data_IF_925351598781
#
_entry.id   IF_925351598781
#
_cell.length_a   1.000
_cell.length_b   1.000
_cell.length_c   1.000
_cell.angle_alpha   90.00
_cell.angle_beta   90.00
_cell.angle_gamma   90.00
#
_symmetry.space_group_name_H-M   'P 1'
#
loop_
_entity.id
_entity.type
_entity.pdbx_description
1 polymer ?
#
# COMPACT_ATOMS: atom_id res chain seq x y z
N UNK A 1 -10.44 19.76 1.70
CA UNK A 1 -11.33 18.57 2.21
C UNK A 1 -10.05 17.76 3.27
N UNK A 2 -8.52 17.76 2.76
CA UNK A 2 -8.18 17.24 3.53
C UNK A 2 -7.33 17.83 4.78
N UNK A 3 -6.83 19.08 4.11
CA UNK A 3 -6.54 20.34 5.61
C UNK A 3 -7.26 19.91 6.54
N UNK A 4 -8.75 19.36 6.54
CA UNK A 4 -9.84 19.33 7.29
C UNK A 4 -9.81 18.11 8.06
N UNK A 5 -9.30 17.10 7.32
CA UNK A 5 -9.23 15.99 7.71
C UNK A 5 -7.77 15.69 8.74
N UNK A 6 -6.59 16.17 8.30
CA UNK A 6 -5.50 15.54 9.48
C UNK A 6 -6.18 16.73 10.73
N UNK A 7 -6.88 17.99 10.83
CA UNK A 7 -7.36 18.50 11.85
C UNK A 7 -8.07 18.53 12.63
N UNK A 8 -9.07 17.53 12.27
CA UNK A 8 -10.69 16.20 12.64
C UNK A 8 -9.35 15.50 12.97
N UNK A 9 -8.44 14.33 12.58
CA UNK A 9 -7.77 13.19 13.46
C UNK A 9 -7.32 14.16 14.19
N UNK A 10 -6.76 14.87 14.36
CA UNK A 10 -6.26 15.24 15.25
C UNK A 10 -6.78 15.86 16.75
N UNK A 11 -7.93 16.38 16.44
CA UNK A 11 -8.91 16.42 17.14
C UNK A 11 -10.09 15.42 17.76
N UNK A 12 -9.95 14.56 16.78
CA UNK A 12 -10.61 13.49 17.80
C UNK A 12 -9.55 12.59 18.41
N UNK A 13 -7.77 12.14 18.00
CA UNK A 13 -7.16 11.90 19.08
C UNK A 13 -6.69 12.42 20.44
N UNK A 14 -7.29 13.64 20.56
CA UNK A 14 -7.12 14.33 21.58
C UNK A 14 -8.31 14.03 22.93
N UNK A 15 -9.58 13.57 21.99
CA UNK A 15 -10.66 13.35 22.98
C UNK A 15 -10.51 11.90 23.64
N UNK A 16 -11.10 12.17 24.69
CA UNK A 16 -11.11 11.42 25.65
C UNK A 16 -12.07 9.75 25.66
N UNK A 17 -13.09 10.56 24.56
CA UNK A 17 -13.99 9.63 24.00
C UNK A 17 -13.46 8.29 23.06
N UNK A 18 -12.43 8.99 22.29
CA UNK A 18 -11.67 7.87 21.75
C UNK A 18 -10.82 7.07 22.08
N UNK A 19 -10.58 7.20 23.49
CA UNK A 19 -10.28 6.14 24.45
C UNK A 19 -11.22 5.02 24.73
N UNK A 20 -12.07 5.37 24.84
CA UNK A 20 -13.58 4.29 25.27
C UNK A 20 -13.70 2.99 24.05
N UNK A 21 -13.53 3.07 22.99
CA UNK A 21 -13.68 1.52 21.92
C UNK A 21 -12.37 0.71 22.25
N UNK A 22 -11.11 1.79 22.52
CA UNK A 22 -9.89 0.73 22.97
C UNK A 22 -9.97 0.55 24.01
N UNK A 23 -10.47 1.16 25.17
CA UNK A 23 -11.30 0.48 26.76
C UNK A 23 -11.77 -1.20 26.40
N UNK A 24 -12.67 -0.33 26.05
CA UNK A 24 -13.91 -1.82 25.98
C UNK A 24 -13.01 -2.79 25.27
N UNK A 25 -12.80 -2.99 23.98
CA UNK A 25 -11.46 -3.81 23.52
C UNK A 25 -10.84 -4.42 24.25
N UNK A 26 -9.97 -3.73 25.03
CA UNK A 26 -9.00 -4.00 26.23
C UNK A 26 -9.83 -5.34 27.17
N UNK A 27 -11.36 -4.47 27.63
CA UNK A 27 -11.66 -5.39 28.40
C UNK A 27 -12.13 -7.00 28.06
N UNK A 28 -12.74 -6.71 26.63
CA UNK A 28 -12.99 -7.83 26.01
C UNK A 28 -12.07 -9.23 26.04
N UNK A 29 -10.77 -8.61 25.55
CA UNK A 29 -9.69 -9.34 25.27
C UNK A 29 -9.43 -10.14 26.85
N UNK A 30 -9.00 -9.32 27.70
CA UNK A 30 -8.86 -10.06 29.24
C UNK A 30 -10.35 -10.88 29.22
N UNK A 31 -11.43 -11.15 29.12
CA UNK A 31 -12.63 -11.90 29.48
C UNK A 31 -12.28 -12.72 28.03
N UNK A 32 -11.86 -12.95 27.12
CA UNK A 32 -11.43 -13.87 25.47
C UNK A 32 -10.50 -14.94 26.53
N UNK A 33 -9.37 -13.78 26.77
CA UNK A 33 -8.05 -14.67 27.40
C UNK A 33 -8.20 -15.55 28.85
N UNK A 34 -9.46 -15.04 29.47
CA UNK A 34 -9.81 -16.07 30.94
C UNK A 34 -8.66 -14.85 31.97
N UNK A 35 -8.76 -13.92 31.90
CA UNK A 35 -7.85 -13.38 33.08
C UNK A 35 -8.63 -13.52 33.85
N UNK A 36 -7.55 -13.87 35.35
CA UNK A 36 -8.66 -14.18 36.47
C UNK A 36 -7.24 -13.93 37.84
N UNK A 37 -7.84 -12.76 38.53
CA UNK A 37 -6.81 -12.80 39.46
C UNK A 37 -6.83 -13.36 40.78
N UNK A 38 -5.65 -13.81 41.13
CA UNK A 38 -5.50 -14.57 42.56
C UNK A 38 -6.18 -14.10 43.64
N UNK A 39 -7.00 -15.25 44.24
CA UNK A 39 -7.79 -14.64 45.74
C UNK A 39 -6.38 -14.15 46.59
N UNK A 40 -7.22 -13.10 47.52
CA UNK A 40 -6.55 -12.70 48.71
C UNK A 40 -5.02 -12.34 47.96
N UNK A 41 -4.50 -11.69 46.62
CA UNK A 41 -3.54 -11.02 46.24
C UNK A 41 -3.50 -9.81 46.94
N UNK A 42 -4.61 -9.43 47.18
CA UNK A 42 -4.75 -7.96 47.78
C UNK A 42 -4.45 -7.85 49.23
N UNK A 43 -4.69 -9.01 50.02
CA UNK A 43 -4.70 -8.40 51.55
C UNK A 43 -3.49 -8.98 51.75
N UNK A 44 -2.82 -9.77 51.01
CA UNK A 44 -1.12 -10.56 50.41
C UNK A 44 -0.34 -9.39 50.18
N UNK A 45 -0.70 -8.24 49.72
CA UNK A 45 0.09 -7.26 49.47
C UNK A 45 0.05 -5.99 50.29
N UNK A 46 -0.98 -5.82 51.08
CA UNK A 46 -0.70 -5.41 52.21
C UNK A 46 -0.45 -5.68 53.71
N UNK A 47 -0.29 -6.62 53.96
CA UNK A 47 0.23 -7.47 54.87
C UNK A 47 1.74 -7.20 54.92
N UNK A 48 2.26 -7.75 53.42
CA UNK A 48 3.63 -7.59 52.98
C UNK A 48 4.32 -6.15 53.44
N UNK A 49 3.28 -5.41 52.64
CA UNK A 49 3.51 -3.85 52.50
C UNK A 49 3.86 -3.06 54.13
N UNK A 50 2.73 -3.65 55.23
CA UNK A 50 2.45 -3.43 56.53
C UNK A 50 3.77 -3.73 57.30
N UNK A 51 4.79 -4.75 57.12
CA UNK A 51 5.94 -5.80 57.64
C UNK A 51 6.84 -4.61 57.53
N UNK A 52 6.85 -3.70 55.77
CA UNK A 52 8.03 -3.16 55.54
C UNK A 52 7.92 -2.03 56.02
N UNK A 53 6.99 -1.39 56.23
CA UNK A 53 6.84 0.37 57.04
C UNK A 53 6.12 1.14 55.80
N UNK A 54 5.43 0.51 54.82
CA UNK A 54 5.63 1.34 53.18
C UNK A 54 5.39 0.42 52.17
N UNK A 55 5.82 1.50 51.21
CA UNK A 55 6.31 1.23 49.87
C UNK A 55 7.66 1.86 49.74
N UNK A 56 8.93 0.99 50.11
CA UNK A 56 9.70 1.38 51.04
C UNK A 56 10.67 0.42 49.74
N UNK A 57 11.69 0.69 49.47
CA UNK A 57 12.31 0.05 48.65
C UNK A 57 12.78 -1.66 49.05
N UNK A 58 13.18 -2.01 50.08
CA UNK A 58 12.56 -3.16 50.65
C UNK A 58 11.54 -4.08 50.25
N UNK A 59 10.31 -3.22 50.29
CA UNK A 59 9.12 -3.85 50.12
C UNK A 59 9.43 -4.77 48.54
N UNK A 60 9.59 -3.32 47.59
CA UNK A 60 9.39 -3.51 46.28
C UNK A 60 10.71 -4.58 45.68
N UNK A 61 12.08 -4.34 46.49
CA UNK A 61 13.12 -5.25 45.89
C UNK A 61 12.83 -7.04 46.74
N UNK A 62 12.17 -6.84 48.03
CA UNK A 62 12.01 -8.53 48.61
C UNK A 62 11.18 -8.74 48.53
N UNK A 63 9.52 -7.82 48.16
CA UNK A 63 8.53 -8.78 48.06
C UNK A 63 8.43 -8.79 46.72
N UNK A 64 8.32 -7.75 45.95
CA UNK A 64 7.98 -7.87 44.86
C UNK A 64 8.61 -8.40 43.52
N UNK A 65 9.85 -7.54 43.41
CA UNK A 65 11.16 -8.63 42.62
C UNK A 65 11.57 -9.53 42.45
N UNK A 66 11.45 -10.37 43.52
CA UNK A 66 12.23 -11.83 44.03
C UNK A 66 11.06 -12.81 44.27
N UNK A 67 9.65 -12.25 44.10
CA UNK A 67 9.07 -13.00 44.46
C UNK A 67 8.17 -13.79 43.32
N UNK A 68 7.95 -15.38 43.85
CA UNK A 68 7.22 -16.07 42.68
C UNK A 68 5.59 -16.11 42.86
N UNK A 69 5.43 -15.15 43.72
CA UNK A 69 3.57 -15.36 43.64
C UNK A 69 3.25 -14.90 42.30
N UNK A 70 2.03 -15.40 42.12
CA UNK A 70 1.19 -15.32 40.77
C UNK A 70 -0.16 -14.37 41.49
N UNK A 71 0.47 -13.22 40.64
CA UNK A 71 -0.45 -12.03 40.55
C UNK A 71 -2.13 -12.39 39.63
N UNK A 72 -1.97 -13.10 39.33
CA UNK A 72 -3.19 -13.40 37.64
C UNK A 72 -2.58 -14.26 36.89
N UNK A 73 -3.33 -15.04 36.13
CA UNK A 73 -3.55 -16.19 35.02
C UNK A 73 -4.37 -15.61 34.17
N UNK A 74 -3.72 -15.77 32.80
CA UNK A 74 -4.34 -15.65 31.13
C UNK A 74 -4.27 -16.49 30.53
N UNK A 75 -4.83 -16.28 29.39
CA UNK A 75 -4.71 -17.34 28.26
C UNK A 75 -4.39 -18.79 28.47
N UNK A 76 -4.01 -19.51 28.38
CA UNK A 76 -3.71 -21.06 28.58
C UNK A 76 -3.53 -21.44 30.12
N UNK A 77 -3.50 -20.35 30.68
CA UNK A 77 -2.97 -20.95 32.05
C UNK A 77 -1.84 -20.17 32.37
N UNK A 78 -1.38 -19.06 31.87
CA UNK A 78 0.07 -18.49 32.43
C UNK A 78 -0.15 -17.40 32.95
N UNK A 79 1.12 -17.83 34.07
CA UNK A 79 0.59 -17.00 35.44
C UNK A 79 1.75 -16.16 35.12
N UNK A 80 1.19 -14.59 35.58
CA UNK A 80 2.11 -13.67 35.97
C UNK A 80 2.32 -13.04 37.30
N UNK A 81 3.64 -13.25 37.67
CA UNK A 81 4.52 -13.17 38.47
C UNK A 81 4.61 -12.07 39.29
N UNK A 82 4.41 -11.57 40.22
CA UNK A 82 4.21 -10.47 41.41
C UNK A 82 5.73 -9.87 40.81
N UNK A 83 6.84 -9.72 40.43
CA UNK A 83 7.97 -9.49 40.07
C UNK A 83 7.65 -8.29 38.78
N UNK A 84 6.57 -8.47 38.09
CA UNK A 84 6.23 -7.32 37.00
C UNK A 84 5.31 -6.14 37.94
N UNK A 85 5.05 -5.99 38.74
CA UNK A 85 4.70 -5.19 39.85
C UNK A 85 5.53 -4.44 40.08
N UNK A 86 6.86 -4.35 40.15
CA UNK A 86 7.90 -4.00 41.07
C UNK A 86 7.90 -2.48 40.16
N UNK A 87 8.42 -2.82 38.77
CA UNK A 87 8.60 -1.16 37.95
C UNK A 87 7.86 -0.27 38.14
N UNK A 88 6.33 -1.04 38.79
CA UNK A 88 5.22 0.53 38.30
C UNK A 88 5.23 0.49 39.82
N UNK A 89 5.20 0.32 41.06
CA UNK A 89 5.47 0.95 42.05
C UNK A 89 6.56 2.01 42.71
N UNK A 90 6.14 2.95 42.93
CA UNK A 90 7.24 4.31 43.26
C UNK A 90 7.84 4.00 44.72
N UNK A 91 9.25 3.57 44.99
CA UNK A 91 8.82 3.33 46.54
C UNK A 91 9.09 4.47 47.48
N UNK A 92 8.99 5.94 46.69
CA UNK A 92 9.34 6.70 47.47
C UNK A 92 7.64 7.36 47.54
N UNK A 93 6.68 6.73 47.63
CA UNK A 93 5.15 7.43 47.74
C UNK A 93 4.86 7.13 49.03
N UNK A 94 4.45 8.03 49.66
CA UNK A 94 3.82 7.55 50.87
C UNK A 94 2.31 7.57 50.92
N UNK A 95 1.89 6.68 51.53
CA UNK A 95 0.48 6.52 51.44
C UNK A 95 0.00 7.06 52.84
N UNK A 96 -1.49 7.93 52.96
CA UNK A 96 -1.95 8.25 53.99
C UNK A 96 -2.91 7.09 54.35
N UNK A 97 -2.99 6.12 54.42
CA UNK A 97 -3.64 5.41 54.89
C UNK A 97 -3.66 3.74 53.72
N UNK A 98 -4.45 2.40 54.65
CA UNK A 98 -4.74 1.47 54.35
C UNK A 98 -5.30 1.05 52.92
N UNK A 99 -6.54 2.39 52.77
CA UNK A 99 -7.45 2.11 51.52
C UNK A 99 -7.03 2.78 50.33
N UNK A 100 -5.93 3.99 50.47
CA UNK A 100 -5.36 4.59 49.55
C UNK A 100 -4.15 3.52 49.19
N UNK A 101 -3.02 2.52 50.31
CA UNK A 101 -2.41 1.50 49.52
C UNK A 101 -2.75 0.48 48.74
N UNK A 102 -4.12 0.32 49.33
CA UNK A 102 -5.47 -0.87 48.67
C UNK A 102 -5.06 -0.19 47.08
N UNK A 103 -5.93 0.66 47.12
CA UNK A 103 -6.14 1.17 45.66
C UNK A 103 -5.25 1.48 44.82
N UNK A 104 -4.00 1.69 45.05
CA UNK A 104 -2.45 2.03 44.35
C UNK A 104 -2.26 0.83 43.82
N UNK A 105 -2.56 -0.44 44.94
CA UNK A 105 -1.79 -1.59 44.41
C UNK A 105 -2.90 -2.20 43.42
N UNK A 106 -3.91 -2.24 43.49
CA UNK A 106 -5.17 -2.63 42.76
C UNK A 106 -5.07 -1.92 41.24
N UNK A 107 -5.07 -0.90 41.51
CA UNK A 107 -4.98 0.44 40.17
C UNK A 107 -3.15 -0.38 38.98
N UNK A 108 -2.33 -0.71 39.91
CA UNK A 108 -0.62 -0.81 39.69
C UNK A 108 -1.12 -2.80 38.96
N UNK A 109 -1.59 -3.64 39.46
CA UNK A 109 -2.26 -4.65 39.06
C UNK A 109 -2.97 -4.86 37.89
N UNK A 110 -4.07 -3.72 37.95
CA UNK A 110 -5.13 -3.91 36.89
C UNK A 110 -3.94 -3.14 35.48
N UNK A 111 -3.45 -2.26 35.71
CA UNK A 111 -2.52 -1.84 34.37
C UNK A 111 -1.50 -3.31 34.05
N UNK A 112 -0.65 -3.81 34.71
CA UNK A 112 0.06 -5.09 34.04
C UNK A 112 -0.52 -5.80 33.78
N UNK A 113 -1.79 -6.29 34.37
CA UNK A 113 -2.49 -7.01 33.51
C UNK A 113 -3.07 -6.78 32.35
N UNK A 114 -3.38 -5.31 32.21
CA UNK A 114 -3.35 -5.10 31.00
C UNK A 114 -2.61 -4.81 29.94
N UNK A 115 -1.53 -4.37 30.36
CA UNK A 115 -0.15 -4.61 29.73
C UNK A 115 0.22 -6.09 29.14
N UNK A 116 0.33 -6.94 30.10
CA UNK A 116 0.93 -8.33 29.88
C UNK A 116 -0.15 -8.94 28.72
N UNK A 117 -1.75 -8.42 28.93
CA UNK A 117 -2.19 -9.63 28.48
C UNK A 117 -2.87 -8.86 26.80
N UNK A 118 -2.77 -7.63 26.63
CA UNK A 118 -2.52 -7.54 25.35
C UNK A 118 -0.89 -6.95 24.88
N UNK A 119 0.18 -7.74 25.18
CA UNK A 119 1.06 -7.80 24.54
C UNK A 119 0.81 -9.28 24.17
N UNK A 120 0.55 -10.45 25.00
CA UNK A 120 0.22 -11.33 24.47
C UNK A 120 -0.61 -11.52 23.40
N UNK A 121 -1.64 -11.40 23.67
CA UNK A 121 -3.09 -10.85 22.08
C UNK A 121 -2.34 -10.31 20.97
N UNK A 122 -1.81 -9.15 21.30
CA UNK A 122 -0.86 -9.14 20.09
C UNK A 122 0.26 -9.61 19.64
N UNK A 123 1.27 -10.50 20.30
CA UNK A 123 2.17 -11.74 20.16
C UNK A 123 1.74 -12.44 18.83
N UNK A 124 0.06 -13.23 19.68
CA UNK A 124 -0.23 -14.12 19.13
C UNK A 124 -1.65 -14.38 18.23
N UNK A 125 -1.90 -13.03 17.67
CA UNK A 125 -2.91 -12.45 16.80
C UNK A 125 -3.74 -13.10 16.23
N UNK A 126 -2.64 -14.18 15.62
CA UNK A 126 -2.82 -14.68 13.98
C UNK A 126 -3.47 -16.08 14.94
N UNK A 127 -2.88 -16.99 16.09
CA UNK A 127 -3.94 -17.48 16.63
C UNK A 127 -5.35 -17.60 16.77
N UNK A 128 -4.88 -16.33 17.67
CA UNK A 128 -6.36 -15.73 18.58
C UNK A 128 -7.67 -15.30 18.08
N UNK A 129 -7.18 -14.60 16.68
CA UNK A 129 -8.05 -13.67 16.04
C UNK A 129 -8.44 -14.23 14.43
N UNK A 130 -9.16 -15.29 14.25
CA UNK A 130 -9.71 -15.82 12.85
C UNK A 130 -9.91 -15.02 11.78
N UNK A 131 -9.98 -14.01 12.06
CA UNK A 131 -10.47 -12.76 11.19
C UNK A 131 -8.98 -11.80 10.66
N UNK A 132 -8.56 -11.79 11.41
CA UNK A 132 -6.95 -11.05 11.35
C UNK A 132 -5.79 -12.17 10.17
N UNK A 133 -6.41 -13.81 10.88
CA UNK A 133 -5.68 -14.37 10.26
C UNK A 133 -6.32 -14.79 9.07
N UNK A 134 -7.72 -14.95 8.51
CA UNK A 134 -7.86 -14.65 7.48
C UNK A 134 -7.06 -13.79 6.45
N UNK A 135 -7.04 -12.32 7.20
CA UNK A 135 -6.93 -10.93 6.33
C UNK A 135 -5.68 -11.38 5.94
N UNK A 136 -4.31 -12.00 6.92
CA UNK A 136 -2.95 -12.11 6.54
C UNK A 136 -2.86 -13.00 5.44
N UNK A 137 -3.46 -14.00 5.56
CA UNK A 137 -3.50 -14.86 3.86
C UNK A 137 -4.54 -14.50 3.26
N UNK A 138 -4.90 -13.44 3.21
CA UNK A 138 -5.25 -13.30 1.85
C UNK A 138 -4.44 -11.95 1.12
N UNK A 139 -3.78 -11.01 1.73
CA UNK A 139 -2.82 -10.27 1.79
C UNK A 139 -1.49 -10.85 1.50
N UNK A 140 -1.24 -12.28 1.89
CA UNK A 140 0.08 -12.70 1.66
C UNK A 140 -0.44 -13.18 0.46
N UNK A 141 -1.01 -14.03 -0.12
CA UNK A 141 -1.39 -14.96 -1.06
C UNK A 141 -1.92 -13.97 -2.31
N UNK A 142 -2.20 -12.79 -2.08
CA UNK A 142 -2.53 -11.37 -3.45
C UNK A 142 -1.37 -11.36 -3.60
N UNK A 143 0.20 -11.05 -2.33
CA UNK A 143 1.63 -10.49 -2.92
C UNK A 143 2.19 -11.98 -3.96
N UNK A 144 1.83 -12.56 -3.32
CA UNK A 144 2.50 -14.08 -3.90
C UNK A 144 1.96 -13.96 -5.30
N UNK A 145 0.60 -13.83 -5.35
CA UNK A 145 0.30 -14.63 -6.86
C UNK A 145 0.58 -12.96 -7.53
N UNK A 146 0.62 -11.94 -7.29
CA UNK A 146 1.01 -10.74 -7.75
C UNK A 146 2.62 -10.76 -8.19
N UNK A 147 3.54 -11.68 -7.26
CA UNK A 147 4.79 -11.76 -7.77
C UNK A 147 4.60 -12.72 -9.31
N UNK A 148 3.82 -14.11 -9.38
CA UNK A 148 4.12 -15.20 -9.66
C UNK A 148 3.62 -14.38 -11.34
N UNK A 149 2.59 -13.45 -11.16
CA UNK A 149 1.87 -13.01 -12.22
C UNK A 149 2.61 -12.51 -12.94
N UNK A 150 3.33 -11.28 -11.82
CA UNK A 150 4.40 -10.54 -12.75
C UNK A 150 5.31 -11.03 -13.73
N UNK A 151 6.51 -12.38 -13.27
CA UNK A 151 6.82 -13.00 -13.55
C UNK A 151 6.55 -14.11 -14.58
N UNK A 152 5.13 -14.55 -14.59
CA UNK A 152 4.80 -15.61 -15.67
C UNK A 152 4.29 -15.00 -16.90
N UNK A 153 3.74 -13.22 -16.48
CA UNK A 153 2.92 -13.04 -17.63
C UNK A 153 3.20 -11.65 -17.69
N UNK A 154 3.61 -10.54 -17.26
CA UNK A 154 3.68 -9.32 -17.38
C UNK A 154 4.92 -9.22 -17.87
N UNK A 155 5.97 -9.36 -16.84
CA UNK A 155 7.48 -9.45 -17.58
C UNK A 155 7.83 -9.94 -18.89
N UNK A 156 7.19 -10.70 -19.31
CA UNK A 156 7.62 -11.36 -20.10
C UNK A 156 6.52 -11.62 -21.36
N UNK A 157 5.48 -10.88 -21.24
CA UNK A 157 5.02 -10.16 -22.35
C UNK A 157 5.62 -8.67 -22.89
N UNK A 158 6.40 -7.84 -21.49
CA UNK A 158 6.75 -6.48 -22.23
C UNK A 158 8.43 -6.91 -22.91
N UNK A 159 8.88 -7.99 -22.51
CA UNK A 159 10.23 -8.44 -22.77
C UNK A 159 10.73 -8.97 -24.23
N UNK A 160 9.37 -9.48 -24.61
CA UNK A 160 9.48 -10.08 -25.44
C UNK A 160 8.79 -10.02 -26.96
N UNK A 161 9.68 -8.17 -27.56
CA UNK A 161 9.85 -7.35 -28.80
C UNK A 161 9.41 -8.05 -29.83
N UNK A 162 10.02 -9.56 -30.13
CA UNK A 162 9.42 -10.34 -31.62
C UNK A 162 8.37 -10.81 -31.71
N UNK A 163 7.57 -11.16 -30.35
CA UNK A 163 6.65 -11.78 -30.21
C UNK A 163 5.59 -10.97 -29.95
N UNK A 164 5.73 -9.55 -29.85
CA UNK A 164 4.76 -8.53 -30.14
C UNK A 164 4.73 -7.94 -31.48
N UNK A 165 5.92 -7.93 -32.44
CA UNK A 165 5.77 -7.43 -33.61
C UNK A 165 5.03 -8.76 -34.43
N UNK A 166 5.24 -10.18 -33.74
CA UNK A 166 4.45 -10.96 -34.79
C UNK A 166 2.71 -10.93 -34.35
N UNK A 167 2.31 -10.61 -33.09
CA UNK A 167 1.03 -10.61 -32.91
C UNK A 167 0.37 -9.24 -33.35
N UNK A 168 1.25 -8.32 -33.64
CA UNK A 168 0.51 -7.36 -34.17
C UNK A 168 0.63 -7.37 -35.62
N UNK A 169 1.39 -8.07 -36.20
CA UNK A 169 1.24 -7.95 -37.53
C UNK A 169 -0.13 -8.84 -38.30
N UNK A 170 -0.14 -10.01 -37.09
CA UNK A 170 -1.41 -11.54 -36.89
C UNK A 170 -2.78 -10.73 -37.08
N UNK A 171 -2.68 -9.52 -36.24
CA UNK A 171 -4.33 -9.31 -35.58
C UNK A 171 -4.22 -8.01 -36.20
N UNK A 172 -3.64 -7.35 -36.97
CA UNK A 172 -3.67 -5.75 -37.13
C UNK A 172 -5.40 -5.16 -37.13
N UNK A 173 -6.21 -6.28 -37.73
CA UNK A 173 -7.41 -5.69 -37.69
C UNK A 173 -8.05 -5.51 -35.86
N UNK A 174 -7.77 -6.19 -35.02
CA UNK A 174 -7.51 -5.56 -33.54
C UNK A 174 -7.55 -4.76 -32.90
N UNK A 175 -6.33 -3.75 -34.12
CA UNK A 175 -5.44 -2.60 -32.67
C UNK A 175 -6.07 -1.94 -34.18
N UNK A 176 -7.38 -1.72 -34.77
CA UNK A 176 -7.34 -0.36 -35.56
C UNK A 176 -8.25 0.75 -34.66
N UNK A 177 -7.77 1.92 -34.97
CA UNK A 177 -8.71 3.25 -34.40
C UNK A 177 -9.40 3.47 -34.66
N UNK A 178 -11.06 4.13 -34.25
CA UNK A 178 -12.12 4.23 -34.31
C UNK A 178 -12.03 6.28 -35.15
N UNK A 179 -10.69 6.36 -34.65
CA UNK A 179 -10.82 8.09 -35.46
C UNK A 179 -9.45 8.51 -35.86
N UNK A 180 -9.16 9.39 -36.58
CA UNK A 180 -7.62 9.14 -37.32
C UNK A 180 -6.86 9.48 -36.09
N UNK A 181 -5.72 9.26 -36.30
CA UNK A 181 -4.42 9.85 -34.95
C UNK A 181 -3.98 11.20 -35.39
N UNK A 182 -3.01 12.34 -34.84
CA UNK A 182 -1.75 12.96 -35.51
C UNK A 182 -0.73 11.93 -34.61
N UNK A 183 0.45 11.50 -35.50
CA UNK A 183 1.43 10.71 -35.00
C UNK A 183 2.66 11.89 -35.96
N UNK A 184 3.48 12.54 -34.99
CA UNK A 184 4.42 13.09 -34.98
C UNK A 184 5.77 14.01 -33.54
N UNK A 185 6.44 14.48 -33.91
CA UNK A 185 7.15 15.27 -33.06
C UNK A 185 6.61 16.84 -32.98
N UNK A 186 6.46 17.13 -31.11
CA UNK A 186 6.14 18.54 -31.18
C UNK A 186 7.66 19.21 -30.65
N UNK A 187 7.82 19.92 -30.69
CA UNK A 187 9.54 20.83 -30.12
C UNK A 187 8.46 22.02 -29.39
N UNK A 188 9.08 21.93 -27.82
CA UNK A 188 9.09 22.79 -27.07
C UNK A 188 10.67 23.44 -26.52
N UNK A 189 10.26 25.32 -26.46
CA UNK A 189 11.66 25.48 -26.70
C UNK A 189 11.38 26.52 -25.21
N UNK A 190 12.52 27.12 -25.02
CA UNK A 190 12.79 27.82 -23.24
C UNK A 190 11.75 29.89 -24.17
N UNK A 191 12.22 29.90 -24.96
CA UNK A 191 12.01 31.12 -25.80
C UNK A 191 11.96 30.97 -27.66
N UNK A 192 11.28 32.30 -27.84
CA UNK A 192 11.23 32.54 -29.30
C UNK A 192 12.08 32.41 -29.90
N UNK A 193 13.21 32.88 -29.63
CA UNK A 193 14.33 32.64 -29.89
C UNK A 193 15.13 31.67 -30.23
N UNK A 194 15.15 30.76 -29.67
CA UNK A 194 15.31 28.82 -29.25
C UNK A 194 14.86 28.63 -30.49
N UNK A 195 13.67 28.85 -30.48
CA UNK A 195 12.63 28.18 -31.41
C UNK A 195 12.76 28.30 -32.74
N UNK A 196 13.09 29.37 -32.95
CA UNK A 196 13.49 29.91 -34.52
C UNK A 196 14.83 29.50 -34.80
N UNK A 197 15.57 29.12 -34.04
CA UNK A 197 16.79 29.03 -34.56
C UNK A 197 17.09 27.43 -34.74
N UNK A 198 15.67 26.78 -33.91
CA UNK A 198 15.77 25.41 -33.93
C UNK A 198 14.71 24.87 -35.30
N UNK A 199 13.57 25.91 -35.20
CA UNK A 199 13.06 25.83 -36.97
C UNK A 199 13.74 26.11 -37.84
N UNK A 200 14.22 26.85 -37.85
CA UNK A 200 15.73 26.77 -39.38
C UNK A 200 16.29 26.10 -39.72
N UNK A 201 17.23 25.16 -38.34
CA UNK A 201 18.09 24.15 -38.26
C UNK A 201 17.13 22.78 -38.83
N UNK A 202 16.24 22.74 -38.37
CA UNK A 202 14.97 21.57 -38.76
C UNK A 202 14.77 21.82 -40.56
N UNK A 203 14.09 22.84 -41.25
CA UNK A 203 14.20 23.11 -42.53
C UNK A 203 15.54 22.58 -43.28
N UNK A 204 17.03 22.97 -42.95
CA UNK A 204 18.28 22.06 -43.62
C UNK A 204 18.14 20.41 -43.15
N UNK A 205 17.57 20.18 -42.72
CA UNK A 205 17.79 18.35 -42.00
C UNK A 205 16.25 17.89 -42.51
N UNK A 206 15.60 18.31 -42.79
CA UNK A 206 13.85 17.99 -43.13
C UNK A 206 14.29 16.83 -43.59
N UNK A 207 15.16 16.76 -44.71
CA UNK A 207 15.53 15.15 -45.78
C UNK A 207 16.08 14.15 -45.37
N UNK A 208 16.84 14.65 -43.82
CA UNK A 208 17.31 13.50 -43.33
C UNK A 208 16.24 12.52 -42.19
N UNK A 209 16.91 11.60 -41.85
CA UNK A 209 16.12 10.04 -40.89
C UNK A 209 15.19 11.21 -39.47
N UNK A 210 14.29 10.94 -39.51
CA UNK A 210 14.02 11.87 -37.95
C UNK A 210 14.80 11.47 -36.46
N UNK A 211 15.55 10.36 -37.03
CA UNK A 211 16.41 9.78 -35.73
C UNK A 211 17.66 11.04 -36.13
N UNK A 212 18.19 11.49 -36.70
CA UNK A 212 19.04 12.08 -37.29
C UNK A 212 19.20 13.63 -36.56
N UNK A 213 17.62 13.73 -36.86
CA UNK A 213 16.91 15.38 -36.90
C UNK A 213 17.14 15.79 -35.41
N UNK A 214 16.58 14.41 -34.82
CA UNK A 214 16.45 14.52 -33.30
C UNK A 214 17.87 15.09 -32.57
N UNK A 215 18.66 13.77 -32.83
CA UNK A 215 20.35 14.05 -32.04
C UNK A 215 20.43 15.08 -32.60
N UNK A 216 20.70 15.93 -33.72
CA UNK A 216 21.03 17.25 -34.51
C UNK A 216 21.01 18.07 -33.27
N UNK A 217 19.53 18.27 -33.18
CA UNK A 217 18.56 19.36 -32.72
C UNK A 217 18.74 19.14 -31.23
N UNK A 218 19.14 17.88 -30.30
CA UNK A 218 19.40 17.89 -29.35
C UNK A 218 20.41 18.33 -28.87
N UNK A 219 21.49 17.96 -29.81
CA UNK A 219 23.09 18.23 -29.73
C UNK A 219 23.71 19.68 -29.63
N UNK A 220 22.84 20.39 -30.63
CA UNK A 220 22.74 21.83 -30.65
C UNK A 220 22.40 22.95 -29.23
N UNK A 221 20.76 22.09 -29.13
CA UNK A 221 20.00 22.95 -28.07
C UNK A 221 19.98 22.42 -26.96
N UNK A 222 19.95 21.12 -26.67
CA UNK A 222 20.30 20.30 -25.07
C UNK A 222 18.81 21.06 -24.73
N UNK A 223 19.38 21.59 -23.25
CA UNK A 223 18.40 21.79 -22.40
C UNK A 223 17.33 23.35 -22.66
N UNK A 224 17.72 23.82 -23.67
CA UNK A 224 16.53 24.98 -24.14
C UNK A 224 15.48 24.39 -24.94
N UNK A 225 15.70 23.13 -25.40
CA UNK A 225 14.50 22.82 -26.15
C UNK A 225 14.04 21.13 -25.65
N UNK A 226 12.78 21.15 -25.50
CA UNK A 226 12.39 19.87 -25.47
C UNK A 226 11.33 19.02 -26.59
N UNK A 227 11.77 17.67 -27.17
CA UNK A 227 11.30 17.25 -27.98
C UNK A 227 10.38 15.76 -27.50
N UNK A 228 8.90 15.87 -27.75
CA UNK A 228 7.59 15.08 -27.91
C UNK A 228 7.70 14.45 -28.59
N UNK A 229 7.44 12.73 -28.85
CA UNK A 229 6.58 12.06 -29.63
C UNK A 229 5.44 12.19 -29.37
N UNK A 230 4.47 12.13 -30.31
CA UNK A 230 3.31 12.42 -29.66
C UNK A 230 2.27 11.67 -30.66
N UNK A 231 1.43 10.75 -30.47
CA UNK A 231 0.15 10.02 -31.11
C UNK A 231 -0.75 10.17 -30.56
N UNK A 232 -1.78 10.75 -31.02
CA UNK A 232 -3.16 11.10 -30.13
C UNK A 232 -4.39 11.47 -31.33
N UNK A 233 -5.55 11.67 -31.22
CA UNK A 233 -6.69 11.71 -31.42
C UNK A 233 -7.00 13.36 -31.24
N UNK A 234 -8.05 13.56 -31.73
CA UNK A 234 -8.92 15.32 -31.42
C UNK A 234 -9.46 15.15 -29.87
N UNK A 235 -9.19 15.56 -29.21
CA UNK A 235 -9.74 15.78 -27.85
C UNK A 235 -8.98 15.34 -26.89
N UNK A 236 -7.39 14.49 -26.87
CA UNK A 236 -6.62 14.17 -25.93
C UNK A 236 -5.16 15.11 -25.72
N UNK A 237 -5.09 16.07 -26.68
CA UNK A 237 -3.71 16.50 -26.40
C UNK A 237 -4.06 18.53 -26.32
N UNK A 238 -4.31 19.01 -25.68
CA UNK A 238 -4.69 20.30 -26.11
C UNK A 238 -3.78 21.02 -26.82
N UNK A 239 -2.51 20.87 -26.22
CA UNK A 239 -1.26 21.59 -27.72
C UNK A 239 -1.81 20.75 -28.82
N UNK A 240 -1.54 19.52 -29.21
CA UNK A 240 -1.78 19.16 -30.09
C UNK A 240 -2.94 19.67 -31.16
N UNK A 241 -4.08 19.47 -30.21
CA UNK A 241 -5.55 20.02 -30.77
C UNK A 241 -5.40 21.20 -31.06
N UNK A 242 -4.54 22.34 -30.36
CA UNK A 242 -4.49 23.65 -31.21
C UNK A 242 -4.22 23.91 -32.13
N UNK A 243 -2.41 22.96 -32.69
CA UNK A 243 -1.61 23.15 -34.02
C UNK A 243 -2.34 22.32 -34.90
N UNK A 244 -2.73 21.11 -34.82
CA UNK A 244 -3.11 20.40 -35.76
C UNK A 244 -4.22 19.49 -35.83
N UNK A 245 -5.19 20.15 -34.82
CA UNK A 245 -6.78 19.68 -35.48
C UNK A 245 -7.47 21.31 -35.15
N UNK A 246 -6.73 22.53 -35.06
CA UNK A 246 -7.19 23.91 -35.09
C UNK A 246 -8.16 24.12 -34.00
N UNK A 247 -7.35 23.76 -32.99
CA UNK A 247 -8.33 23.87 -31.71
C UNK A 247 -7.68 25.18 -30.93
N UNK A 248 -8.71 25.56 -29.36
CA UNK A 248 -8.17 26.79 -29.05
C UNK A 248 -6.82 26.74 -28.83
N UNK A 249 -6.34 27.99 -29.13
CA UNK A 249 -4.95 28.21 -28.32
C UNK A 249 -5.06 28.03 -26.48
N UNK A 250 -4.05 27.37 -26.01
CA UNK A 250 -3.44 26.93 -25.32
C UNK A 250 -1.81 27.38 -24.88
N UNK A 251 -1.69 27.29 -23.41
CA UNK A 251 -0.42 27.46 -22.72
C UNK A 251 0.54 26.37 -22.76
N UNK A 252 1.64 26.00 -22.78
CA UNK A 252 2.30 25.09 -23.24
C UNK A 252 1.93 24.39 -21.44
N UNK A 253 1.77 23.35 -21.22
CA UNK A 253 1.84 22.40 -20.44
C UNK A 253 3.26 22.14 -19.85
N UNK A 254 4.47 22.05 -20.20
CA UNK A 254 5.83 21.93 -20.39
C UNK A 254 6.71 22.99 -19.51
N UNK A 255 6.92 22.76 -18.13
CA UNK A 255 7.40 24.13 -17.45
C UNK A 255 8.65 24.36 -17.63
N UNK A 256 8.52 25.66 -17.70
CA UNK A 256 10.24 25.55 -18.59
C UNK A 256 10.50 26.10 -19.72
N UNK A 257 9.35 25.72 -20.70
CA UNK A 257 9.54 25.65 -22.16
C UNK A 257 8.20 26.21 -22.79
N UNK A 258 7.75 27.51 -22.72
CA UNK A 258 6.35 28.18 -22.95
C UNK A 258 6.29 28.49 -24.49
N UNK A 259 7.04 27.95 -25.38
CA UNK A 259 7.00 28.27 -26.97
C UNK A 259 6.99 26.84 -27.61
N UNK A 260 6.22 26.05 -27.91
CA UNK A 260 5.74 25.04 -28.74
C UNK A 260 5.21 24.86 -29.97
N UNK A 261 5.95 23.91 -31.10
CA UNK A 261 4.92 24.27 -32.27
C UNK A 261 5.10 22.41 -32.58
N UNK A 262 4.69 22.09 -34.01
CA UNK A 262 4.91 20.68 -34.77
C UNK A 262 6.41 20.86 -35.42
N UNK A 263 7.39 20.31 -35.11
CA UNK A 263 8.37 19.68 -36.01
C UNK A 263 8.24 19.29 -37.14
N UNK A 264 7.35 17.91 -36.97
CA UNK A 264 6.98 17.10 -37.68
C UNK A 264 5.94 16.09 -37.85
N UNK A 265 5.01 15.55 -38.32
CA UNK A 265 3.91 14.65 -38.57
C UNK A 265 2.79 14.38 -39.34
N UNK A 266 1.98 13.37 -38.96
CA UNK A 266 1.24 13.38 -40.16
C UNK A 266 -0.08 12.73 -39.38
N UNK A 267 -1.02 12.76 -40.51
CA UNK A 267 -2.40 12.29 -40.09
C UNK A 267 -2.85 10.32 -40.58
N UNK A 268 -2.74 9.83 -39.68
CA UNK A 268 -3.18 8.39 -39.76
C UNK A 268 -4.46 8.02 -39.69
N UNK A 269 -4.67 7.41 -40.26
CA UNK A 269 -6.17 6.76 -40.24
C UNK A 269 -5.98 5.19 -39.57
N UNK A 270 -5.46 4.43 -39.51
CA UNK A 270 -4.91 3.24 -38.41
C UNK A 270 -3.21 3.29 -38.29
N UNK A 271 -3.10 2.44 -37.57
CA UNK A 271 -1.69 1.95 -36.94
C UNK A 271 -0.81 1.82 -38.07
N UNK A 272 0.24 2.05 -37.85
CA UNK A 272 1.35 1.92 -39.34
C UNK A 272 2.16 0.70 -38.65
N UNK A 273 2.45 0.73 -37.41
CA UNK A 273 3.82 -0.01 -36.38
C UNK A 273 3.11 -0.31 -35.30
N UNK A 274 3.76 -1.49 -34.18
CA UNK A 274 3.91 -1.64 -33.41
C UNK A 274 3.82 -0.43 -32.58
N UNK A 275 4.79 0.16 -32.93
CA UNK A 275 4.85 1.65 -31.56
C UNK A 275 3.59 2.40 -31.53
N UNK A 276 2.83 2.64 -32.99
CA UNK A 276 1.38 3.62 -32.72
C UNK A 276 0.21 2.39 -31.41
N UNK A 277 0.76 1.47 -31.26
CA UNK A 277 -0.74 0.36 -30.36
C UNK A 277 0.03 -0.09 -29.09
N UNK A 278 1.19 -0.19 -29.30
CA UNK A 278 2.57 -1.07 -28.09
C UNK A 278 1.53 -1.34 -26.92
N UNK A 279 1.09 -0.55 -26.27
CA UNK A 279 0.19 -0.90 -25.04
C UNK A 279 -0.98 -1.80 -24.87
N UNK A 280 -2.12 -1.53 -26.62
CA UNK A 280 -2.93 -2.37 -26.40
C UNK A 280 -2.70 -3.68 -26.80
N UNK A 281 -1.28 -3.99 -27.80
CA UNK A 281 -0.59 -5.30 -28.18
C UNK A 281 0.23 -5.87 -27.08
N UNK A 282 0.49 -5.78 -26.08
CA UNK A 282 1.36 -5.66 -24.76
C UNK A 282 0.29 -6.24 -23.90
N UNK A 283 -1.09 -5.58 -23.47
CA UNK A 283 -2.08 -5.74 -22.82
C UNK A 283 -3.03 -7.21 -23.64
N UNK A 284 -3.02 -7.46 -24.64
CA UNK A 284 -3.44 -8.95 -25.42
C UNK A 284 -2.84 -9.77 -25.35
N UNK A 285 -0.98 -9.28 -25.55
CA UNK A 285 -0.45 -10.67 -25.24
C UNK A 285 -0.54 -11.15 -23.92
N UNK A 286 -0.39 -10.24 -22.93
CA UNK A 286 -0.49 -10.57 -21.60
C UNK A 286 -1.88 -11.50 -21.07
N UNK A 287 -3.23 -11.25 -22.19
CA UNK A 287 -4.08 -11.96 -21.74
C UNK A 287 -4.22 -13.38 -22.37
N UNK A 288 -3.17 -13.59 -23.62
CA UNK A 288 -2.85 -14.54 -24.10
C UNK A 288 -1.75 -15.49 -23.22
N UNK A 289 -1.44 -15.37 -22.73
CA UNK A 289 0.09 -15.55 -21.73
C UNK A 289 -0.40 -16.36 -20.38
N UNK A 290 -1.81 -15.38 -19.85
CA UNK A 290 -2.54 -15.61 -18.52
C UNK A 290 -2.82 -16.59 -18.64
N UNK A 291 -4.00 -16.88 -20.11
CA UNK A 291 -4.77 -18.10 -20.67
C UNK A 291 -4.07 -19.17 -21.13
N UNK A 292 -3.36 -18.93 -21.83
CA UNK A 292 -1.94 -20.04 -21.97
C UNK A 292 -1.43 -21.02 -19.98
N UNK A 293 -0.86 -19.98 -19.27
CA UNK A 293 -0.39 -20.42 -17.99
C UNK A 293 -1.81 -21.02 -17.29
N UNK A 294 -2.80 -20.49 -17.22
CA UNK A 294 -4.00 -21.08 -16.57
C UNK A 294 -4.26 -22.17 -17.10
N UNK A 295 -4.40 -22.90 -18.27
CA UNK A 295 -4.27 -23.93 -19.21
C UNK A 295 -3.81 -24.90 -18.44
N UNK A 296 -2.88 -24.51 -18.21
CA UNK A 296 -1.26 -25.29 -17.80
C UNK A 296 -1.55 -25.35 -16.52
N UNK A 297 -1.48 -24.61 -15.53
CA UNK A 297 -2.26 -25.17 -13.99
C UNK A 297 -3.29 -25.87 -14.04
N UNK A 298 -4.49 -25.79 -14.65
CA UNK A 298 -5.40 -26.81 -14.83
C UNK A 298 -5.19 -28.12 -15.25
N UNK A 299 -4.09 -28.22 -16.19
CA UNK A 299 -3.36 -29.55 -16.65
C UNK A 299 -3.05 -30.22 -15.69
N UNK A 300 -1.73 -29.26 -15.09
CA UNK A 300 -0.34 -29.74 -14.19
C UNK A 300 -1.68 -30.39 -12.35
N UNK A 301 -2.74 -29.62 -12.17
CA UNK A 301 -3.16 -30.23 -10.97
C UNK A 301 -4.69 -30.78 -11.26
N UNK A 302 -4.95 -31.28 -13.06
CA UNK A 302 -6.14 -32.11 -12.47
C UNK A 302 -6.06 -33.33 -11.97
N UNK A 303 -7.16 -33.63 -11.23
CA UNK A 303 -7.70 -34.68 -10.69
C UNK A 303 -6.73 -34.33 -9.17
N UNK A 304 -6.34 -33.47 -8.34
CA UNK A 304 -5.93 -32.65 -7.19
C UNK A 304 -6.88 -31.93 -7.06
N UNK A 305 -7.69 -31.45 -7.77
CA UNK A 305 -8.67 -30.27 -6.88
C UNK A 305 -9.91 -30.75 -6.92
N UNK A 306 -10.37 -30.88 -5.72
CA UNK A 306 -11.29 -30.98 -4.54
C UNK A 306 -12.68 -30.04 -4.45
N UNK A 307 -13.93 -30.54 -4.54
CA UNK A 307 -14.68 -29.39 -4.56
C UNK A 307 -15.46 -29.87 -3.67
N UNK A 308 -15.67 -29.34 -2.48
CA UNK A 308 -17.07 -29.89 -2.03
C UNK A 308 -18.41 -29.09 -2.38
N UNK A 309 -19.07 -29.70 -3.24
CA UNK A 309 -20.33 -29.14 -3.92
C UNK A 309 -21.50 -29.03 -3.22
N UNK A 310 -21.22 -29.46 -1.82
CA UNK A 310 -21.91 -29.43 -0.65
C UNK A 310 -22.22 -27.37 -0.08
N UNK A 311 -21.03 -27.53 0.09
CA UNK A 311 -20.57 -25.93 0.64
C UNK A 311 -20.73 -24.85 -0.69
N UNK A 312 -20.52 -25.35 -1.49
CA UNK A 312 -20.69 -24.39 -3.09
C UNK A 312 -21.84 -24.16 -3.31
N UNK A 313 -22.89 -25.00 -3.13
CA UNK A 313 -24.20 -24.89 -3.09
C UNK A 313 -24.92 -23.91 -2.02
N UNK A 314 -24.37 -24.49 -0.80
CA UNK A 314 -24.68 -23.05 0.07
C UNK A 314 -23.98 -22.04 0.28
N UNK A 315 -22.69 -21.66 -0.42
CA UNK A 315 -22.73 -20.31 -0.48
C UNK A 315 -24.05 -19.45 -1.33
N UNK A 316 -23.87 -20.10 -2.55
CA UNK A 316 -24.70 -19.52 -3.80
C UNK A 316 -25.85 -19.25 -3.28
N UNK A 317 -26.23 -19.70 -2.54
CA UNK A 317 -27.59 -19.57 -1.56
C UNK A 317 -27.87 -18.48 -0.72
N UNK A 318 -26.69 -18.20 -0.16
CA UNK A 318 -26.37 -16.99 0.89
C UNK A 318 -26.21 -16.18 0.14
N UNK A 319 -25.43 -15.65 -1.05
CA UNK A 319 -25.19 -14.59 -1.99
C UNK A 319 -26.12 -14.60 -3.26
N UNK A 320 -26.45 -15.06 -3.64
CA UNK A 320 -28.03 -14.71 -4.21
C UNK A 320 -29.17 -13.60 -3.06
#
# INVERSE_FOLDING_TARGET
>A
IDDCREAIEKKIASDQRSMMPIESRCEQILKEQNYRKTDGLKDYLLQEMKKHGGFDSTFVTDVMAKSNYTMFTYGNGIKAPLSLLAPTINPKTKVASDEIAAAVLEASVDRVARQEIMKYYSDNIVDLNPDYRNLLNEYRDGTLLFEVMSKEVWNKAKANNDALVKRFDANRSKYQWQEPHFKGVMICAKNDSVMREAMSMYETLKAEPEDTITIALNKKFGRNIKMVRVITKQGENEMVDYIAFNGRHVESNYQGYPVFRILYGKMLSQPEELSDVKGLVVSDYQDALEEEWIAGLRNRYKGKIHIDKKVLNQLKKKYK
#
